data_IF_904451261420
#
_entry.id   IF_904451261420
#
_cell.length_a   1.000
_cell.length_b   1.000
_cell.length_c   1.000
_cell.angle_alpha   90.00
_cell.angle_beta   90.00
_cell.angle_gamma   90.00
#
_symmetry.space_group_name_H-M   'P 1'
#
loop_
_entity.id
_entity.type
_entity.pdbx_description
1 polymer ?
#
# COMPACT_ATOMS: atom_id res chain seq x y z
N UNK A 1 7.86 9.79 -0.17
CA UNK A 1 6.86 11.25 -0.47
C UNK A 1 5.91 10.87 0.08
N UNK A 2 5.08 11.97 0.46
CA UNK A 2 3.60 12.28 1.09
C UNK A 2 3.07 13.35 0.11
N UNK A 3 1.51 12.56 0.09
CA UNK A 3 0.45 13.91 -0.52
C UNK A 3 -0.53 13.86 0.19
N UNK A 4 -0.94 15.28 1.28
CA UNK A 4 -1.74 15.28 2.20
C UNK A 4 -2.81 16.22 2.25
N UNK A 5 -3.92 16.19 2.69
CA UNK A 5 -4.99 16.96 2.50
C UNK A 5 -6.48 16.61 2.34
N UNK A 6 -7.37 17.45 2.64
CA UNK A 6 -8.54 17.34 3.36
C UNK A 6 -9.36 16.57 1.85
N UNK A 7 -10.92 15.94 1.99
CA UNK A 7 -11.37 15.46 0.67
C UNK A 7 -11.46 17.25 0.03
N UNK A 8 -11.67 16.67 -1.23
CA UNK A 8 -11.84 17.62 -2.14
C UNK A 8 -10.47 18.68 -2.48
N UNK A 9 -9.82 18.66 -1.61
CA UNK A 9 -8.42 19.34 -2.32
C UNK A 9 -7.29 18.88 -3.36
N UNK A 10 -7.56 18.29 -3.99
CA UNK A 10 -6.98 17.48 -4.80
C UNK A 10 -5.72 16.32 -5.14
N UNK A 11 -6.08 15.97 -3.57
CA UNK A 11 -4.70 14.66 -3.81
C UNK A 11 -4.63 13.36 -4.78
N UNK A 12 -6.00 13.12 -5.04
CA UNK A 12 -6.14 12.05 -6.19
C UNK A 12 -5.62 12.56 -7.83
N UNK A 13 -5.67 13.79 -7.72
CA UNK A 13 -5.39 14.42 -8.95
C UNK A 13 -3.74 14.39 -9.26
N UNK A 14 -3.44 15.35 -7.66
CA UNK A 14 -1.95 15.17 -7.74
C UNK A 14 -1.45 13.92 -7.84
N UNK A 15 -1.80 13.20 -7.14
CA UNK A 15 -1.29 11.78 -7.27
C UNK A 15 -0.97 10.87 -8.52
N UNK A 16 -2.21 11.00 -9.49
CA UNK A 16 -1.91 10.78 -10.80
C UNK A 16 -1.19 11.64 -11.92
N UNK A 17 -1.23 13.14 -11.43
CA UNK A 17 -0.51 13.46 -12.13
C UNK A 17 0.84 13.54 -11.86
N UNK A 18 1.54 12.97 -10.58
CA UNK A 18 2.81 12.39 -10.52
C UNK A 18 3.06 11.33 -11.33
N UNK A 19 2.16 10.15 -11.42
CA UNK A 19 2.35 8.80 -11.95
C UNK A 19 2.11 8.91 -13.40
N UNK A 20 1.40 9.82 -13.89
CA UNK A 20 1.76 9.90 -15.47
C UNK A 20 3.29 10.96 -15.75
N UNK A 21 3.65 11.78 -14.83
CA UNK A 21 4.96 12.24 -15.16
C UNK A 21 6.11 11.48 -15.18
N UNK A 22 6.01 10.74 -13.93
CA UNK A 22 6.85 9.43 -14.19
C UNK A 22 7.10 8.24 -15.07
N UNK A 23 5.37 8.14 -15.46
CA UNK A 23 5.43 7.34 -16.47
C UNK A 23 6.09 7.82 -18.02
N UNK A 24 5.67 8.96 -18.15
CA UNK A 24 6.38 9.69 -19.54
C UNK A 24 8.05 9.39 -19.03
N UNK A 25 8.47 10.27 -18.48
CA UNK A 25 9.80 10.71 -17.92
C UNK A 25 11.04 9.52 -17.52
N UNK A 26 10.60 8.58 -17.30
CA UNK A 26 11.25 7.82 -16.31
C UNK A 26 10.96 5.98 -17.35
N UNK A 27 11.92 5.02 -16.68
CA UNK A 27 11.31 3.56 -17.03
C UNK A 27 11.32 3.41 -15.57
N UNK A 28 10.97 3.90 -14.37
CA UNK A 28 10.52 3.33 -13.22
C UNK A 28 9.38 1.90 -13.25
N UNK A 29 9.10 1.09 -12.97
CA UNK A 29 8.05 0.35 -12.24
C UNK A 29 7.32 1.18 -11.31
N UNK A 30 5.66 1.43 -12.08
CA UNK A 30 4.53 2.04 -10.97
C UNK A 30 3.76 0.83 -10.70
N UNK A 31 3.88 1.10 -8.93
CA UNK A 31 2.31 -0.11 -8.43
C UNK A 31 1.60 1.16 -7.53
N UNK A 32 0.23 0.50 -7.74
CA UNK A 32 -0.40 1.51 -7.20
C UNK A 32 -1.59 0.53 -6.41
N UNK A 33 -1.70 0.62 -4.94
CA UNK A 33 -2.30 0.37 -3.88
C UNK A 33 -3.89 1.02 -3.96
N UNK A 34 -5.30 1.27 -4.66
CA UNK A 34 -6.42 1.28 -4.73
C UNK A 34 -7.42 1.19 -3.94
N UNK A 35 -7.37 1.32 -2.51
CA UNK A 35 -8.67 1.39 -1.76
C UNK A 35 -9.96 1.95 -2.27
N UNK A 36 -10.07 2.64 -3.14
CA UNK A 36 -11.17 3.47 -3.40
C UNK A 36 -11.51 3.42 -5.03
N UNK A 37 -11.12 2.49 -5.93
CA UNK A 37 -10.97 2.25 -7.44
C UNK A 37 -11.01 3.77 -8.20
N UNK A 38 -10.24 4.36 -7.84
CA UNK A 38 -10.19 5.77 -8.40
C UNK A 38 -8.93 5.73 -9.66
N UNK A 39 -7.69 4.78 -9.80
CA UNK A 39 -6.94 4.98 -10.91
C UNK A 39 -7.22 4.50 -11.84
N UNK A 40 -8.00 3.30 -12.40
CA UNK A 40 -8.83 2.55 -13.13
C UNK A 40 -8.69 3.19 -14.78
N UNK A 41 -9.26 4.47 -15.12
CA UNK A 41 -9.30 4.75 -16.18
C UNK A 41 -7.72 5.15 -17.12
N UNK A 42 -6.87 5.81 -15.52
CA UNK A 42 -5.77 6.63 -16.16
C UNK A 42 -4.69 5.24 -16.13
N UNK A 43 -5.05 4.15 -15.68
CA UNK A 43 -3.87 2.69 -15.70
C UNK A 43 -4.41 2.58 -16.87
N UNK A 44 -5.73 2.06 -17.19
CA UNK A 44 -5.81 1.49 -18.66
C UNK A 44 -5.92 2.13 -20.01
N UNK A 45 -5.71 3.45 -19.62
CA UNK A 45 -5.25 4.38 -21.02
C UNK A 45 -4.05 4.48 -21.27
N UNK A 46 -2.76 4.30 -20.19
CA UNK A 46 -1.66 3.80 -20.29
C UNK A 46 -1.39 2.49 -20.20
N UNK A 47 -2.28 1.51 -20.87
CA UNK A 47 -1.89 0.07 -21.48
C UNK A 47 -1.44 -0.51 -19.63
N UNK A 48 -1.20 -0.28 -18.27
CA UNK A 48 -1.16 -0.85 -17.74
C UNK A 48 -2.44 -1.87 -16.81
N UNK A 49 -1.85 -2.57 -16.01
CA UNK A 49 -2.64 -3.62 -15.78
C UNK A 49 -3.39 -3.25 -14.11
N UNK A 50 -4.28 -3.62 -14.70
CA UNK A 50 -5.41 -3.71 -13.32
C UNK A 50 -5.70 -4.74 -12.86
N UNK A 51 -5.71 -5.21 -11.22
CA UNK A 51 -5.79 -6.42 -11.01
C UNK A 51 -6.45 -5.84 -9.83
N UNK A 52 -7.58 -6.45 -10.09
CA UNK A 52 -9.09 -6.58 -9.04
C UNK A 52 -9.12 -7.36 -8.01
N UNK A 53 -9.07 -7.47 -6.80
CA UNK A 53 -8.80 -8.05 -5.91
C UNK A 53 -10.47 -8.00 -5.28
N UNK A 54 -11.06 -8.74 -5.07
CA UNK A 54 -12.72 -9.11 -4.26
C UNK A 54 -13.26 -10.91 -4.15
N UNK A 55 -13.93 -10.72 -3.70
CA UNK A 55 -14.63 -11.63 -3.07
C UNK A 55 -15.40 -12.45 -4.22
N UNK A 56 -15.66 -11.87 -5.17
CA UNK A 56 -15.73 -12.48 -6.18
C UNK A 56 -14.96 -12.30 -7.76
N UNK A 57 -13.85 -11.38 -7.66
CA UNK A 57 -12.94 -11.76 -8.32
C UNK A 57 -12.17 -13.54 -8.73
N UNK A 58 -11.65 -13.81 -9.75
CA UNK A 58 -10.70 -14.62 -10.73
C UNK A 58 -9.41 -14.36 -10.24
N UNK A 59 -8.93 -13.32 -9.81
CA UNK A 59 -7.22 -12.88 -9.03
C UNK A 59 -7.34 -12.92 -8.02
N UNK A 60 -6.13 -13.73 -7.64
CA UNK A 60 -5.91 -14.04 -6.37
C UNK A 60 -4.08 -13.44 -6.24
N UNK A 61 -4.20 -13.09 -4.95
CA UNK A 61 -2.69 -13.05 -4.69
C UNK A 61 -2.49 -13.79 -3.36
N UNK A 62 -1.51 -14.64 -3.55
CA UNK A 62 -1.05 -15.36 -1.95
C UNK A 62 -0.21 -14.87 -0.87
N UNK A 63 -0.70 -14.10 -0.39
CA UNK A 63 0.60 -13.49 0.90
C UNK A 63 1.40 -14.47 1.31
N UNK A 64 1.53 -15.95 0.96
CA UNK A 64 2.05 -16.58 1.70
C UNK A 64 3.32 -16.62 0.32
N UNK A 65 3.61 -16.09 -0.93
CA UNK A 65 4.77 -15.82 -1.38
C UNK A 65 5.68 -15.11 -1.15
N UNK A 66 7.09 -15.58 -1.67
CA UNK A 66 8.09 -15.37 -1.17
C UNK A 66 9.31 -14.95 -2.34
N UNK A 67 9.96 -14.14 -2.46
CA UNK A 67 11.22 -14.16 -3.60
C UNK A 67 12.69 -14.13 -2.59
N UNK A 68 13.35 -15.88 -3.04
CA UNK A 68 14.28 -15.99 -2.46
C UNK A 68 15.72 -15.46 -3.21
N UNK A 69 15.37 -15.11 -4.30
CA UNK A 69 16.81 -14.86 -4.97
C UNK A 69 17.15 -12.75 -4.29
N UNK A 70 17.32 -13.07 -3.13
CA UNK A 70 18.12 -11.56 -2.68
C UNK A 70 19.65 -12.08 -2.82
N UNK A 71 19.90 -10.66 -3.57
CA UNK A 71 21.62 -10.41 -3.54
C UNK A 71 22.23 -10.21 -2.48
N UNK A 72 21.75 -9.99 -1.60
CA UNK A 72 21.89 -9.22 -0.19
C UNK A 72 21.84 -10.18 1.20
N UNK A 73 22.69 -10.00 2.44
CA UNK A 73 22.88 -10.84 3.68
C UNK A 73 21.55 -10.99 4.36
N UNK A 74 20.66 -10.05 3.92
CA UNK A 74 18.82 -10.07 4.30
C UNK A 74 18.55 -11.93 4.39
N UNK A 75 18.18 -12.00 5.45
CA UNK A 75 17.57 -13.75 5.36
C UNK A 75 15.90 -13.38 4.69
N UNK A 76 15.29 -14.08 3.64
CA UNK A 76 14.24 -13.55 3.24
C UNK A 76 13.38 -14.41 4.22
N UNK A 77 13.45 -15.11 4.86
CA UNK A 77 12.45 -16.23 5.24
C UNK A 77 11.98 -15.02 7.12
N UNK A 78 13.00 -14.44 7.21
CA UNK A 78 12.96 -13.49 8.40
C UNK A 78 11.95 -12.31 8.14
N UNK A 79 12.11 -12.06 7.08
CA UNK A 79 11.21 -10.96 6.35
C UNK A 79 9.95 -11.19 6.10
N UNK A 80 9.59 -12.26 5.53
CA UNK A 80 8.39 -12.96 5.43
C UNK A 80 7.66 -13.53 6.56
N UNK A 81 8.73 -13.95 7.90
CA UNK A 81 8.15 -13.93 9.10
C UNK A 81 7.34 -12.54 10.01
N UNK A 82 8.03 -11.34 9.72
CA UNK A 82 7.73 -10.33 10.47
C UNK A 82 6.22 -9.56 8.98
N UNK A 83 6.02 -10.18 7.90
CA UNK A 83 5.07 -10.18 7.28
C UNK A 83 3.72 -10.82 7.69
N UNK A 84 4.11 -12.04 8.38
CA UNK A 84 3.20 -13.29 8.41
C UNK A 84 2.20 -12.95 10.13
N UNK A 85 3.61 -12.48 10.76
CA UNK A 85 3.39 -11.86 12.11
C UNK A 85 1.61 -10.62 11.93
N UNK A 86 2.80 -9.75 11.12
CA UNK A 86 1.55 -8.29 11.10
C UNK A 86 0.45 -8.63 10.31
N UNK A 87 0.42 -9.76 9.58
CA UNK A 87 -1.17 -10.40 8.94
C UNK A 87 -1.59 -10.85 10.35
N UNK A 88 -1.06 -11.74 10.76
CA UNK A 88 -1.82 -12.84 11.92
C UNK A 88 -2.06 -11.57 13.05
N UNK A 89 -1.30 -10.57 13.41
CA UNK A 89 -2.10 -9.53 13.99
C UNK A 89 -2.85 -8.62 13.72
N UNK A 90 -3.03 -8.35 12.53
CA UNK A 90 -4.40 -7.52 12.18
C UNK A 90 -5.44 -8.49 12.01
N UNK A 91 -5.67 -10.05 11.98
CA UNK A 91 -6.42 -10.89 11.50
C UNK A 91 -7.18 -11.70 13.12
N UNK A 92 -5.93 -11.70 13.49
CA UNK A 92 -6.04 -12.89 15.30
C UNK A 92 -5.93 -11.36 16.24
N UNK A 93 -5.24 -10.77 16.48
CA UNK A 93 -4.37 -9.98 17.61
C UNK A 93 -6.04 -8.91 18.55
N UNK A 94 -6.77 -8.68 18.07
CA UNK A 94 -7.54 -8.27 18.45
C UNK A 94 -7.06 -6.64 18.68
N UNK A 95 -7.53 -6.10 20.21
CA UNK A 95 -7.04 -5.09 20.70
C UNK A 95 -5.92 -5.02 21.37
N UNK A 96 -5.44 -6.06 21.59
CA UNK A 96 -4.09 -5.79 22.54
C UNK A 96 -2.96 -6.34 21.75
N UNK A 97 -2.97 -7.10 20.72
CA UNK A 97 -2.30 -7.54 19.28
C UNK A 97 -1.72 -9.07 19.92
N UNK A 98 -0.89 -9.37 19.29
CA UNK A 98 -0.04 -10.89 19.61
C UNK A 98 0.91 -10.95 20.82
N UNK A 99 0.08 -11.83 21.46
CA UNK A 99 0.84 -12.44 22.57
C UNK A 99 2.28 -12.50 22.51
N UNK A 100 3.31 -12.58 23.74
CA UNK A 100 4.99 -13.43 22.85
C UNK A 100 4.66 -14.85 22.54
N UNK A 101 3.47 -15.54 23.59
CA UNK A 101 3.97 -16.91 23.07
C UNK A 101 3.56 -17.02 21.55
N UNK A 102 2.27 -16.59 21.25
CA UNK A 102 1.94 -16.70 19.62
C UNK A 102 3.00 -16.08 18.89
N UNK A 103 3.58 -15.12 18.99
CA UNK A 103 4.31 -14.83 17.98
C UNK A 103 5.30 -15.65 18.11
N UNK A 104 6.04 -16.33 19.01
CA UNK A 104 6.77 -17.46 18.81
C UNK A 104 5.80 -18.73 17.96
N UNK A 105 5.28 -19.61 18.49
CA UNK A 105 4.72 -20.10 17.82
C UNK A 105 4.35 -19.96 15.70
N UNK A 106 3.91 -18.91 15.42
CA UNK A 106 3.99 -18.68 14.80
C UNK A 106 5.19 -18.45 13.87
N UNK A 107 6.20 -17.75 14.15
CA UNK A 107 7.24 -17.89 13.77
C UNK A 107 7.89 -19.30 13.56
N UNK A 108 8.04 -20.09 13.99
CA UNK A 108 8.01 -21.53 14.43
C UNK A 108 7.11 -21.84 13.11
N UNK A 109 5.95 -22.36 12.76
CA UNK A 109 5.21 -22.48 11.95
C UNK A 109 5.65 -21.84 10.71
N UNK A 110 5.74 -20.70 10.61
CA UNK A 110 6.16 -20.20 9.37
C UNK A 110 7.49 -20.62 8.68
N UNK A 111 8.59 -20.71 9.59
CA UNK A 111 9.73 -21.65 9.51
C UNK A 111 9.90 -23.07 8.82
N UNK A 112 8.97 -23.65 9.41
CA UNK A 112 8.08 -25.04 9.15
C UNK A 112 7.58 -24.71 7.39
N UNK A 113 6.33 -24.19 7.64
CA UNK A 113 5.67 -24.22 6.31
C UNK A 113 6.80 -24.01 5.27
N UNK A 114 7.32 -23.27 4.95
CA UNK A 114 8.26 -22.85 3.72
C UNK A 114 9.67 -23.80 3.53
N UNK A 115 9.87 -24.97 4.31
CA UNK A 115 10.81 -26.00 4.46
C UNK A 115 10.83 -26.85 3.14
N UNK A 116 9.73 -27.32 2.27
CA UNK A 116 9.94 -28.25 1.25
C UNK A 116 9.85 -27.13 0.07
N UNK A 117 9.16 -25.88 -0.04
CA UNK A 117 9.85 -24.64 -0.88
C UNK A 117 11.32 -24.61 -0.83
N UNK A 118 11.96 -24.33 0.28
CA UNK A 118 13.36 -23.68 0.09
C UNK A 118 13.92 -25.00 -0.16
N UNK A 119 13.79 -26.10 0.31
CA UNK A 119 14.48 -27.91 0.05
C UNK A 119 14.42 -27.81 -2.10
N UNK A 120 13.40 -27.17 -2.82
CA UNK A 120 13.62 -27.28 -4.28
C UNK A 120 11.91 -26.21 -4.19
N UNK A 121 12.72 -25.03 -4.73
CA UNK A 121 11.82 -24.09 -4.98
C UNK A 121 10.89 -24.01 -6.35
N UNK A 122 9.75 -24.75 -6.68
CA UNK A 122 9.03 -24.72 -7.64
C UNK A 122 7.30 -24.08 -7.28
N UNK A 123 6.69 -23.31 -8.06
CA UNK A 123 5.64 -22.57 -8.10
C UNK A 123 4.75 -23.51 -7.32
N UNK A 124 4.28 -25.14 -7.19
CA UNK A 124 3.86 -25.97 -6.63
C UNK A 124 3.62 -26.52 -5.33
N UNK A 125 5.08 -25.76 -4.66
CA UNK A 125 5.30 -26.13 -3.23
C UNK A 125 5.53 -24.78 -2.92
N UNK A 126 4.98 -23.74 -3.22
CA UNK A 126 4.72 -22.40 -2.70
C UNK A 126 3.63 -22.74 -1.52
N UNK A 127 3.96 -22.32 -0.42
CA UNK A 127 2.97 -22.59 0.59
C UNK A 127 1.45 -21.63 0.25
N UNK A 128 0.42 -21.92 0.81
CA UNK A 128 -0.68 -21.06 1.12
C UNK A 128 -1.01 -20.90 2.74
N UNK A 129 -2.24 -20.28 2.89
CA UNK A 129 -2.62 -19.92 4.43
C UNK A 129 -3.18 -20.89 4.78
N UNK A 130 -3.95 -21.92 3.92
CA UNK A 130 -4.03 -23.08 4.35
C UNK A 130 -3.10 -24.03 5.15
N UNK A 131 -1.80 -23.77 4.25
CA UNK A 131 -0.30 -24.49 4.68
C UNK A 131 -0.45 -24.21 6.29
N UNK A 132 -0.42 -23.49 6.35
CA UNK A 132 0.16 -22.28 8.10
C UNK A 132 -1.01 -22.37 8.80
N UNK A 133 -2.07 -22.80 8.32
CA UNK A 133 -3.53 -22.93 9.49
C UNK A 133 -2.91 -24.59 9.84
N UNK A 134 -2.89 -25.31 8.82
CA UNK A 134 -2.56 -26.96 9.31
C UNK A 134 -1.55 -27.39 9.88
N UNK A 135 -0.66 -26.23 10.05
CA UNK A 135 0.70 -26.26 10.66
C UNK A 135 0.08 -26.23 12.49
N UNK A 136 -0.62 -24.75 12.50
CA UNK A 136 -1.05 -24.34 13.34
C UNK A 136 -1.62 -25.31 14.32
N UNK A 137 -2.42 -25.89 13.60
CA UNK A 137 -3.76 -27.22 14.11
C UNK A 137 -2.81 -28.41 14.47
N UNK A 138 -1.79 -28.51 14.11
CA UNK A 138 -0.54 -29.81 14.25
C UNK A 138 -0.03 -29.31 15.90
N UNK A 139 0.26 -27.87 16.58
CA UNK A 139 0.90 -27.77 17.55
C UNK A 139 -0.34 -28.42 18.48
N UNK A 140 0.14 -28.57 19.73
CA UNK A 140 -0.23 -29.07 20.83
C UNK A 140 -0.35 -27.70 22.25
N UNK A 141 0.13 -26.76 21.75
CA UNK A 141 -0.07 -25.29 22.83
C UNK A 141 -2.00 -25.01 22.10
N UNK A 142 -2.27 -24.46 23.55
CA UNK A 142 -3.55 -23.92 24.08
C UNK A 142 -3.76 -22.60 22.51
N UNK A 143 -2.62 -22.07 22.54
CA UNK A 143 -2.54 -20.45 21.88
C UNK A 143 -2.35 -20.84 20.56
N UNK A 144 -1.97 -21.72 19.91
CA UNK A 144 -1.87 -22.40 18.94
C UNK A 144 -3.20 -22.88 18.37
N UNK A 145 -4.03 -23.32 19.09
CA UNK A 145 -5.07 -23.83 18.52
C UNK A 145 -6.84 -22.54 18.66
N UNK A 146 -6.21 -21.58 19.51
CA UNK A 146 -6.40 -20.54 19.49
C UNK A 146 -6.53 -19.41 18.09
N UNK A 147 -5.44 -19.47 17.88
CA UNK A 147 -4.91 -18.82 16.52
C UNK A 147 -5.31 -19.69 15.36
N UNK A 148 -5.01 -20.48 15.47
CA UNK A 148 -5.80 -21.40 14.05
C UNK A 148 -7.44 -21.52 13.78
N UNK A 149 -8.16 -21.32 14.98
CA UNK A 149 -9.60 -21.06 14.75
C UNK A 149 -9.72 -19.90 14.57
N UNK A 150 -8.91 -18.58 15.12
CA UNK A 150 -9.44 -17.44 14.29
C UNK A 150 -9.13 -17.23 12.98
N UNK A 151 -7.43 -17.94 12.62
CA UNK A 151 -7.36 -18.26 11.16
C UNK A 151 -8.58 -18.78 10.06
N UNK A 152 -9.44 -19.97 10.56
CA UNK A 152 -10.72 -20.60 9.81
C UNK A 152 -11.52 -19.42 8.58
N UNK A 153 -11.69 -18.56 9.57
CA UNK A 153 -12.25 -17.80 8.68
C UNK A 153 -11.77 -17.23 7.44
N UNK A 154 -10.68 -17.29 7.38
CA UNK A 154 -9.83 -16.75 6.25
C UNK A 154 -9.22 -17.91 5.35
N UNK A 155 -9.59 -19.10 5.95
CA UNK A 155 -8.83 -20.31 5.16
C UNK A 155 -10.18 -20.79 4.48
N UNK A 156 -11.18 -21.37 5.20
CA UNK A 156 -12.30 -22.20 5.13
C UNK A 156 -13.30 -21.21 5.35
N UNK A 157 -13.39 -20.21 5.46
CA UNK A 157 -15.45 -19.46 5.99
C UNK A 157 -15.39 -18.54 4.87
N UNK A 158 -15.97 -17.35 4.96
CA UNK A 158 -16.44 -16.60 3.87
C UNK A 158 -15.42 -15.43 3.34
N UNK A 159 -14.15 -15.29 4.40
CA UNK A 159 -13.19 -14.49 3.93
C UNK A 159 -12.09 -15.25 3.43
N UNK A 160 -11.97 -16.02 2.41
CA UNK A 160 -11.22 -17.05 2.04
C UNK A 160 -10.30 -16.05 0.78
N UNK A 161 -10.63 -14.84 0.22
CA UNK A 161 -9.99 -15.09 -0.56
C UNK A 161 -8.58 -14.69 -0.74
N UNK A 162 -7.39 -14.79 0.01
CA UNK A 162 -6.48 -14.70 0.45
C UNK A 162 -6.15 -16.13 0.30
N UNK A 163 -6.97 -17.48 0.09
CA UNK A 163 -6.29 -18.96 0.31
C UNK A 163 -6.38 -19.02 -1.35
N UNK A 164 -5.12 -18.62 -1.80
CA UNK A 164 -5.18 -19.35 -3.07
C UNK A 164 -3.67 -18.96 -3.55
N UNK A 165 -3.26 -19.80 -4.71
CA UNK A 165 -2.06 -19.62 -5.28
C UNK A 165 -2.34 -18.39 -6.39
N UNK A 166 -1.36 -17.49 -6.09
CA UNK A 166 -1.16 -16.26 -6.85
C UNK A 166 -1.46 -16.78 -8.15
N UNK A 167 -2.05 -16.56 -9.54
CA UNK A 167 -2.66 -16.63 -10.45
C UNK A 167 -1.98 -15.57 -11.99
N UNK A 168 -2.26 -13.94 -10.94
CA UNK A 168 -2.16 -13.26 -11.79
C UNK A 168 -0.41 -12.64 -12.10
N UNK A 169 0.09 -12.86 -13.33
CA UNK A 169 1.59 -12.28 -13.83
C UNK A 169 1.31 -10.64 -13.64
N UNK A 170 2.83 -10.49 -12.34
CA UNK A 170 2.97 -8.70 -12.67
C UNK A 170 4.33 -8.32 -13.20
N UNK A 171 3.88 -8.15 -14.62
CA UNK A 171 4.93 -8.49 -15.45
C UNK A 171 5.16 -6.73 -16.06
N UNK A 172 3.84 -6.39 -16.19
CA UNK A 172 3.49 -4.78 -16.26
C UNK A 172 4.32 -3.92 -15.50
N UNK A 173 4.71 -2.59 -16.48
CA UNK A 173 5.75 -1.67 -15.61
C UNK A 173 4.81 -0.56 -14.70
N UNK A 174 2.91 -0.52 -15.28
CA UNK A 174 2.09 0.08 -14.53
C UNK A 174 1.28 -0.79 -14.07
N UNK A 175 1.17 -1.22 -12.84
CA UNK A 175 0.24 -2.15 -12.21
C UNK A 175 -0.66 -1.27 -10.95
N UNK A 176 -1.61 -1.59 -11.39
CA UNK A 176 -2.78 -1.20 -9.91
C UNK A 176 -3.59 -2.44 -9.40
N UNK A 177 -3.53 -2.53 -7.91
CA UNK A 177 -4.38 -3.61 -7.17
C UNK A 177 -5.54 -2.50 -6.77
N UNK A 178 -6.89 -2.71 -7.73
CA UNK A 178 -8.00 -2.41 -7.17
C UNK A 178 -8.20 -3.60 -5.94
N UNK A 179 -8.46 -2.96 -4.94
CA UNK A 179 -9.00 -3.73 -3.60
C UNK A 179 -10.10 -2.75 -3.31
N UNK A 180 -11.02 -2.03 -3.89
CA UNK A 180 -11.95 -1.35 -3.17
C UNK A 180 -13.51 -2.45 -2.86
N UNK A 181 -13.33 -3.54 -3.58
CA UNK A 181 -14.56 -4.37 -3.18
C UNK A 181 -14.00 -5.38 -1.42
N UNK A 182 -13.07 -5.27 -1.73
CA UNK A 182 -12.95 -5.92 -0.31
C UNK A 182 -13.80 -5.20 0.52
N UNK A 183 -14.49 -5.70 1.43
CA UNK A 183 -15.25 -5.24 2.66
C UNK A 183 -14.49 -4.56 3.49
N UNK A 184 -14.46 -3.87 4.42
CA UNK A 184 -14.11 -3.41 5.58
C UNK A 184 -12.63 -4.17 5.96
N UNK A 185 -13.05 -5.96 6.62
CA UNK A 185 -12.56 -6.71 7.25
C UNK A 185 -11.12 -6.72 6.60
N UNK A 186 -11.46 -6.95 5.18
CA UNK A 186 -10.21 -7.30 4.40
C UNK A 186 -9.36 -6.18 3.52
N UNK A 187 -10.02 -5.03 3.64
CA UNK A 187 -9.16 -3.87 2.81
C UNK A 187 -7.94 -4.03 3.50
N UNK A 188 -7.51 -3.62 4.67
CA UNK A 188 -6.48 -3.47 5.37
C UNK A 188 -5.71 -4.59 5.34
N UNK A 189 -5.71 -5.42 5.35
CA UNK A 189 -5.37 -6.87 4.79
C UNK A 189 -4.74 -7.16 3.37
N UNK A 190 -6.05 -6.59 2.78
CA UNK A 190 -5.49 -6.19 0.83
C UNK A 190 -4.19 -5.11 0.83
N UNK A 191 -4.30 -4.47 1.62
CA UNK A 191 -3.55 -3.62 1.79
C UNK A 191 -2.09 -3.95 1.98
N UNK A 192 -2.00 -4.73 3.04
CA UNK A 192 -0.84 -5.09 3.91
C UNK A 192 -0.27 -6.66 2.81
N UNK A 193 -1.27 -6.89 2.22
CA UNK A 193 -0.46 -7.93 1.06
C UNK A 193 0.25 -7.41 -0.24
N UNK A 194 -1.06 -6.43 -0.40
CA UNK A 194 -0.09 -5.23 -1.90
C UNK A 194 1.41 -4.99 -1.19
N UNK A 195 1.58 -4.55 -0.28
CA UNK A 195 2.58 -3.97 -0.04
C UNK A 195 3.93 -4.89 0.46
N UNK A 196 3.54 -6.11 0.71
CA UNK A 196 4.29 -7.48 0.54
C UNK A 196 4.76 -7.89 -0.81
N UNK A 197 3.65 -7.91 -1.60
CA UNK A 197 4.39 -8.14 -3.12
C UNK A 197 5.02 -6.65 -4.05
N UNK A 198 4.76 -5.30 -3.74
CA UNK A 198 5.92 -4.57 -3.75
C UNK A 198 7.28 -5.08 -3.37
N UNK A 199 7.06 -5.04 -2.12
CA UNK A 199 8.31 -5.77 -1.98
C UNK A 199 9.08 -6.69 -2.48
N UNK A 200 8.54 -7.86 -3.21
CA UNK A 200 8.94 -8.89 -3.91
C UNK A 200 9.49 -8.28 -5.20
N UNK A 201 8.34 -7.16 -6.07
CA UNK A 201 8.69 -6.39 -7.09
C UNK A 201 10.37 -5.36 -6.88
N UNK A 202 10.54 -4.97 -5.89
CA UNK A 202 11.46 -4.09 -5.67
C UNK A 202 12.84 -5.00 -5.06
N UNK A 203 12.94 -5.93 -4.49
CA UNK A 203 14.06 -6.70 -4.75
C UNK A 203 14.19 -7.36 -5.72
N UNK A 204 13.66 -7.72 -7.23
CA UNK A 204 13.60 -8.34 -8.49
C UNK A 204 14.47 -7.05 -9.35
N UNK A 205 13.87 -5.77 -9.16
CA UNK A 205 14.11 -4.75 -10.18
C UNK A 205 15.44 -4.11 -9.63
N UNK A 206 15.79 -4.31 -7.95
CA UNK A 206 17.04 -3.68 -7.48
C UNK A 206 18.23 -4.59 -8.70
N UNK A 207 18.41 -5.90 -8.87
CA UNK A 207 19.45 -6.44 -8.93
C UNK A 207 18.95 -6.17 -10.92
N UNK A 208 18.55 -5.65 -11.52
CA UNK A 208 18.05 -4.93 -12.84
C UNK A 208 18.24 -3.28 -13.07
N UNK A 209 18.82 -2.89 -11.38
CA UNK A 209 19.46 -1.40 -11.53
C UNK A 209 18.19 -0.68 -12.12
N UNK A 210 16.81 -1.31 -11.92
CA UNK A 210 15.54 -0.24 -11.99
C UNK A 210 14.72 0.07 -10.63
N UNK A 211 14.19 1.09 -10.76
CA UNK A 211 13.31 2.01 -9.55
C UNK A 211 11.89 1.56 -9.53
N UNK A 212 11.86 1.18 -8.15
CA UNK A 212 9.34 0.81 -8.43
C UNK A 212 9.35 1.88 -7.33
N UNK A 213 8.13 2.29 -7.74
CA UNK A 213 7.76 3.36 -7.22
C UNK A 213 6.14 2.75 -6.87
N UNK A 214 5.78 3.29 -5.50
CA UNK A 214 4.67 2.58 -4.94
C UNK A 214 3.88 3.63 -4.46
N UNK A 215 2.88 3.58 -5.00
CA UNK A 215 1.59 4.76 -4.54
C UNK A 215 0.55 4.11 -3.73
N UNK A 216 0.14 4.64 -2.41
CA UNK A 216 -0.25 3.95 -1.36
C UNK A 216 -1.35 4.95 -1.15
N UNK A 217 -2.84 4.90 -1.83
CA UNK A 217 -4.00 5.41 -1.24
C UNK A 217 -4.37 5.10 0.05
N UNK A 218 -5.29 6.25 0.74
CA UNK A 218 -5.56 5.82 2.17
C UNK A 218 -4.52 5.49 3.11
N UNK A 219 -3.28 5.52 3.01
CA UNK A 219 -2.22 4.94 3.78
C UNK A 219 -2.59 4.81 4.94
N UNK A 220 -3.17 5.98 6.10
CA UNK A 220 -3.27 5.95 7.26
C UNK A 220 -3.82 4.53 7.67
N UNK A 221 -4.79 4.16 6.60
CA UNK A 221 -5.29 2.43 6.95
C UNK A 221 -4.27 1.22 7.53
N UNK A 222 -2.99 1.48 6.68
CA UNK A 222 -1.89 0.79 7.28
C UNK A 222 -1.52 0.88 9.11
N UNK A 223 -1.88 2.56 9.11
CA UNK A 223 -0.65 3.09 10.29
C UNK A 223 -1.69 3.15 11.59
N UNK A 224 -3.14 2.26 11.67
CA UNK A 224 -3.63 2.39 12.86
C UNK A 224 -3.37 1.12 13.70
N UNK A 225 -2.61 0.30 13.76
CA UNK A 225 -2.45 -1.26 14.53
C UNK A 225 -1.04 -1.17 14.13
N UNK A 226 -0.33 -0.86 15.61
CA UNK A 226 0.96 -0.96 16.54
C UNK A 226 2.20 -1.81 15.26
N UNK A 227 1.89 -2.95 15.27
CA UNK A 227 2.02 -3.79 14.03
C UNK A 227 2.73 -3.33 12.79
N UNK A 228 1.17 -3.39 12.26
CA UNK A 228 1.03 -3.10 10.89
C UNK A 228 1.69 -1.73 10.42
N UNK A 229 1.57 -0.55 11.41
CA UNK A 229 2.56 0.40 11.43
C UNK A 229 4.13 0.52 11.61
N UNK A 230 4.46 -0.62 12.25
CA UNK A 230 5.79 -0.77 12.48
C UNK A 230 6.49 -1.60 10.84
N UNK A 231 5.89 -2.92 10.45
CA UNK A 231 6.02 -3.27 9.54
C UNK A 231 6.01 -2.30 8.15
N UNK A 232 4.76 -1.25 8.16
CA UNK A 232 5.07 -0.45 7.07
C UNK A 232 6.42 0.23 7.23
N UNK A 233 6.54 1.23 8.24
CA UNK A 233 7.87 2.15 8.80
C UNK A 233 8.97 1.28 8.20
N UNK A 234 8.98 0.15 8.61
CA UNK A 234 10.36 -0.85 7.97
C UNK A 234 10.57 -0.46 6.70
N UNK A 235 9.47 -1.24 6.01
CA UNK A 235 9.40 -0.98 4.60
C UNK A 235 9.53 -0.07 3.56
N UNK A 236 9.22 1.40 4.50
CA UNK A 236 9.31 2.32 4.18
C UNK A 236 10.77 2.64 4.00
N UNK A 237 11.85 2.46 4.66
CA UNK A 237 13.08 2.83 5.08
C UNK A 237 13.93 1.91 4.16
N UNK A 238 13.27 0.29 3.99
CA UNK A 238 14.09 -0.41 3.09
C UNK A 238 13.99 -0.12 2.00
N UNK A 239 12.78 0.33 1.44
CA UNK A 239 12.76 0.90 -0.10
C UNK A 239 13.59 1.93 -0.31
N UNK A 240 13.83 2.57 0.31
CA UNK A 240 14.50 3.88 0.12
C UNK A 240 16.37 3.09 -0.53
N UNK A 241 16.78 2.30 0.64
CA UNK A 241 17.93 1.85 0.43
C UNK A 241 17.87 0.72 -1.41
N UNK A 242 16.91 0.31 -1.32
CA UNK A 242 16.56 -1.11 -2.48
C UNK A 242 16.42 -0.30 -3.86
N UNK A 243 15.84 1.53 -3.58
CA UNK A 243 15.51 1.56 -4.88
C UNK A 243 13.89 1.57 -5.30
N UNK A 244 13.48 1.42 -4.10
CA UNK A 244 11.81 1.63 -4.09
C UNK A 244 11.60 3.39 -3.61
N UNK A 245 10.96 3.63 -4.03
CA UNK A 245 10.25 5.15 -3.68
C UNK A 245 8.66 5.14 -3.42
N UNK A 246 8.09 4.72 -2.44
CA UNK A 246 6.84 4.87 -1.59
C UNK A 246 6.37 6.44 -1.34
N UNK A 247 5.07 6.30 -1.58
CA UNK A 247 4.38 7.48 -1.85
C UNK A 247 3.03 7.31 -1.70
N UNK A 248 2.98 8.11 0.47
CA UNK A 248 1.76 7.54 0.71
C UNK A 248 0.82 9.31 0.50
N UNK A 249 -0.25 8.45 0.18
CA UNK A 249 -1.97 9.86 -0.15
C UNK A 249 -2.66 9.27 1.71
N UNK A 250 -2.87 10.96 2.14
CA UNK A 250 -3.73 10.31 2.82
C UNK A 250 -4.31 11.58 3.39
N UNK A 251 -5.92 11.98 3.69
CA UNK A 251 -6.81 12.80 4.04
C UNK A 251 -6.42 12.67 5.61
N UNK A 252 -6.25 12.15 6.61
CA UNK A 252 -6.30 12.13 7.86
C UNK A 252 -5.03 12.19 8.15
N UNK A 253 -4.21 13.41 8.39
CA UNK A 253 -3.79 13.49 9.40
C UNK A 253 -3.28 13.28 10.70
N UNK A 254 -4.19 13.41 11.51
CA UNK A 254 -4.33 13.57 12.66
C UNK A 254 -3.67 11.40 13.06
N UNK A 255 -4.43 10.62 12.37
CA UNK A 255 -4.51 9.29 12.25
C UNK A 255 -2.95 9.21 11.97
N UNK A 256 -2.03 9.87 11.09
CA UNK A 256 -0.71 9.57 10.63
C UNK A 256 -0.04 10.09 12.22
N UNK A 257 -0.47 11.28 12.73
CA UNK A 257 0.75 11.29 13.40
C UNK A 257 0.37 11.11 15.16
N UNK A 258 -0.31 9.85 15.08
CA UNK A 258 -1.06 9.19 16.60
C UNK A 258 0.33 8.42 16.88
N UNK A 259 0.94 7.61 15.97
CA UNK A 259 2.27 6.97 16.42
C UNK A 259 3.77 7.75 16.03
N UNK A 260 4.29 6.99 17.56
CA UNK A 260 5.52 8.16 17.62
C UNK A 260 6.53 7.23 16.25
N UNK A 261 5.59 5.77 15.06
CA UNK A 261 6.50 5.39 14.35
C UNK A 261 6.68 6.04 13.28
N UNK A 262 5.01 7.11 13.52
CA UNK A 262 5.25 7.68 11.79
C UNK A 262 6.15 8.74 11.54
N UNK A 263 6.45 9.26 13.22
CA UNK A 263 7.61 10.79 12.79
C UNK A 263 8.56 10.10 11.66
N UNK A 264 9.04 8.71 11.94
CA UNK A 264 10.07 8.20 11.26
C UNK A 264 9.99 8.26 9.52
N UNK A 265 8.57 7.99 9.08
CA UNK A 265 7.54 8.54 7.81
C UNK A 265 8.18 10.29 7.60
N UNK A 266 7.88 10.78 7.97
CA UNK A 266 8.01 11.97 8.15
C UNK A 266 9.43 12.59 7.54
N UNK A 267 9.87 12.26 8.55
CA UNK A 267 11.36 12.22 8.75
C UNK A 267 12.26 11.26 7.73
N UNK A 268 12.04 10.40 7.04
CA UNK A 268 12.61 9.70 5.90
C UNK A 268 11.39 10.74 4.50
N UNK A 269 10.53 11.25 4.74
CA UNK A 269 10.21 11.89 3.29
C UNK A 269 10.92 13.02 3.20
N UNK A 270 11.56 13.14 2.11
CA UNK A 270 12.36 14.20 1.67
C UNK A 270 11.61 15.33 0.91
N UNK A 271 10.14 14.83 0.16
CA UNK A 271 9.40 15.10 -0.16
C UNK A 271 7.53 15.07 0.62
N UNK A 272 7.23 16.44 0.59
CA UNK A 272 5.87 16.52 1.30
C UNK A 272 4.87 17.33 0.51
N UNK A 273 4.11 16.82 -0.48
CA UNK A 273 2.77 17.74 -0.80
C UNK A 273 1.60 17.90 0.25
N UNK A 274 1.39 19.21 0.90
CA UNK A 274 0.46 19.52 1.34
C UNK A 274 -0.25 20.20 0.83
N UNK A 275 -1.86 19.78 0.17
CA UNK A 275 -2.57 20.79 -0.16
C UNK A 275 -3.42 21.07 0.95
N UNK A 276 -4.70 21.91 0.99
CA UNK A 276 -5.53 22.57 2.07
C UNK A 276 -5.57 21.40 3.23
N UNK A 277 -5.92 21.89 4.19
CA UNK A 277 -5.49 21.29 5.89
C UNK A 277 -6.85 21.54 6.51
N UNK A 278 -7.93 20.31 7.57
CA UNK A 278 -8.45 20.82 8.07
C UNK A 278 -8.03 21.53 9.17
N UNK A 279 -8.90 22.21 9.99
CA UNK A 279 -8.25 23.47 10.98
C UNK A 279 -7.77 22.56 12.21
N UNK A 280 -8.47 21.31 12.49
CA UNK A 280 -7.48 20.57 13.67
C UNK A 280 -6.19 20.08 13.54
N UNK A 281 -6.36 19.90 12.14
CA UNK A 281 -4.57 19.01 11.69
C UNK A 281 -3.55 20.42 11.75
N UNK A 282 -3.99 21.45 11.19
CA UNK A 282 -3.37 22.78 10.58
C UNK A 282 -1.66 22.86 12.06
N UNK A 283 -2.36 22.76 13.25
CA UNK A 283 -1.22 23.10 14.40
C UNK A 283 -0.30 21.68 14.40
N UNK A 284 -1.06 20.74 14.55
CA UNK A 284 -0.38 19.82 14.70
C UNK A 284 1.06 19.57 13.96
N UNK A 285 0.55 19.69 12.68
CA UNK A 285 1.55 19.92 11.46
C UNK A 285 2.64 20.82 11.24
N UNK A 286 1.91 22.67 12.00
CA UNK A 286 2.90 23.55 11.77
C UNK A 286 4.21 23.00 12.70
N UNK A 287 3.53 22.51 13.90
CA UNK A 287 4.55 22.43 15.03
C UNK A 287 5.29 20.92 14.46
N UNK A 288 5.11 19.94 13.72
CA UNK A 288 5.58 18.19 13.10
C UNK A 288 6.83 19.15 12.28
N UNK A 289 6.16 19.85 11.41
CA UNK A 289 7.02 19.84 10.10
C UNK A 289 7.78 21.92 10.02
N UNK A 290 7.41 21.86 11.70
CA UNK A 290 8.03 23.90 11.73
C UNK A 290 7.77 24.78 11.27
N UNK A 291 6.57 24.60 10.23
CA UNK A 291 6.06 25.76 9.39
C UNK A 291 5.57 27.07 9.94
N UNK A 292 5.62 28.40 9.50
CA UNK A 292 5.52 29.12 10.28
C UNK A 292 4.49 29.72 10.21
N UNK A 293 3.17 30.50 10.38
CA UNK A 293 2.55 31.06 10.76
C UNK A 293 1.78 31.64 9.32
N UNK A 294 2.78 32.19 8.81
CA UNK A 294 2.59 32.69 7.28
C UNK A 294 2.65 31.63 6.30
N UNK A 295 3.40 30.53 6.47
CA UNK A 295 3.41 29.34 5.08
C UNK A 295 1.92 28.52 5.56
N UNK A 296 1.67 28.58 7.26
CA UNK A 296 0.14 27.92 7.45
C UNK A 296 -1.02 28.56 6.64
N UNK A 297 -1.07 29.45 6.43
CA UNK A 297 -1.90 30.51 5.34
C UNK A 297 -2.13 29.62 3.83
N UNK A 298 -1.27 29.50 3.47
CA UNK A 298 -1.21 28.90 1.91
C UNK A 298 -1.80 27.66 1.98
N UNK A 299 -1.98 26.96 3.58
CA UNK A 299 -2.93 25.36 3.48
C UNK A 299 -3.87 25.55 4.34
N UNK A 300 -4.26 26.82 4.50
CA UNK A 300 -5.45 27.45 5.08
C UNK A 300 -6.83 27.93 4.20
N UNK A 301 -7.59 27.32 3.89
CA UNK A 301 -9.05 27.89 2.86
C UNK A 301 -8.11 28.01 1.15
N UNK A 302 -7.12 27.46 1.08
CA UNK A 302 -6.75 27.24 -0.46
C UNK A 302 -7.69 26.38 -1.24
N UNK A 303 -7.47 26.64 -2.28
CA UNK A 303 -8.29 26.26 -3.50
C UNK A 303 -8.20 24.72 -4.13
N UNK A 304 -8.26 23.93 -4.62
CA UNK A 304 -8.19 22.82 -5.45
C UNK A 304 -6.73 23.74 -6.04
N UNK A 305 -5.39 22.08 -5.80
CA UNK A 305 -4.33 22.68 -6.69
C UNK A 305 -2.98 23.47 -5.68
N UNK A 306 -3.57 23.98 -4.31
CA UNK A 306 -3.10 24.97 -4.17
C UNK A 306 -2.29 24.18 -2.68
N UNK A 307 -1.02 24.66 -2.65
CA UNK A 307 -0.74 24.62 -1.17
C UNK A 307 1.11 24.69 -0.97
N UNK A 308 1.71 23.83 -0.52
CA UNK A 308 2.89 23.96 -0.21
C UNK A 308 3.69 22.70 -0.13
N UNK A 309 4.97 22.76 -0.98
CA UNK A 309 5.82 21.46 -1.55
C UNK A 309 7.42 21.53 -0.45
N UNK A 310 6.99 20.74 0.23
CA UNK A 310 8.54 20.10 1.35
C UNK A 310 9.49 19.62 -0.10
N UNK A 311 10.76 20.33 0.26
CA UNK A 311 12.08 19.78 -0.49
C UNK A 311 12.88 19.83 0.53
N UNK A 312 13.52 18.69 1.68
CA UNK A 312 13.77 19.00 2.32
C UNK A 312 13.78 19.87 3.36
N UNK A 313 14.61 20.55 3.70
CA UNK A 313 14.55 21.99 4.78
C UNK A 313 13.89 23.42 3.71
N UNK A 314 13.23 23.17 2.32
CA UNK A 314 12.91 24.02 1.70
C UNK A 314 11.18 24.29 1.42
N UNK A 315 10.70 25.36 2.15
CA UNK A 315 9.27 25.14 1.50
C UNK A 315 8.58 26.22 0.80
N UNK A 316 8.26 25.67 -0.55
CA UNK A 316 7.90 26.60 -0.91
C UNK A 316 6.18 26.50 -1.89
N UNK A 317 5.62 27.68 -1.11
CA UNK A 317 4.14 28.03 -1.66
C UNK A 317 3.95 27.57 -3.43
N UNK A 318 2.83 26.62 -3.73
CA UNK A 318 2.57 26.31 -5.54
C UNK A 318 0.96 26.58 -5.64
N UNK A 319 0.73 27.06 -6.64
CA UNK A 319 -0.47 26.77 -7.19
C UNK A 319 0.08 26.15 -8.51
N UNK A 320 -1.54 24.88 -8.67
CA UNK A 320 -0.74 24.41 -10.03
C UNK A 320 -2.49 24.12 -10.98
N UNK A 321 -2.05 25.14 -12.06
CA UNK A 321 -2.87 25.23 -12.97
C UNK A 321 -2.92 24.06 -14.30
N UNK A 322 -3.86 22.82 -14.22
CA UNK A 322 -3.86 22.14 -14.97
C UNK A 322 -5.27 22.16 -16.24
N UNK A 323 -4.49 22.66 -17.48
CA UNK A 323 -5.82 23.00 -18.44
C UNK A 323 -6.72 21.67 -18.49
N UNK A 324 -7.77 22.55 -18.06
CA UNK A 324 -9.21 21.43 -18.05
C UNK A 324 -9.44 20.81 -19.55
N UNK A 325 -9.21 21.46 -20.49
CA UNK A 325 -9.37 21.21 -21.88
C UNK A 325 -8.91 20.05 -22.41
N UNK A 326 -7.88 19.87 -21.46
CA UNK A 326 -7.01 18.47 -21.89
C UNK A 326 -8.00 17.12 -21.78
N UNK A 327 -7.63 16.40 -22.56
CA UNK A 327 -7.96 14.52 -22.16
C UNK A 327 -7.41 14.17 -20.85
N UNK A 328 -6.10 14.63 -20.87
CA UNK A 328 -5.37 13.69 -19.56
C UNK A 328 -5.56 14.68 -18.34
N UNK A 329 -6.84 15.91 -18.43
CA UNK A 329 -7.09 16.14 -17.17
C UNK A 329 -8.47 15.51 -16.51
N UNK A 330 -8.87 15.12 -17.54
CA UNK A 330 -10.67 14.56 -17.87
C UNK A 330 -10.17 12.70 -17.42
N UNK A 331 -8.52 12.17 -17.41
CA UNK A 331 -8.55 10.47 -17.06
C UNK A 331 -8.03 11.10 -15.51
N UNK A 332 -7.60 12.75 -15.01
CA UNK A 332 -6.46 12.41 -13.82
C UNK A 332 -7.71 12.78 -12.69
N UNK A 333 -8.88 13.71 -13.68
CA UNK A 333 -10.37 13.99 -12.67
C UNK A 333 -11.24 13.11 -11.98
N UNK A 334 -11.45 13.20 -10.81
CA UNK A 334 -12.48 12.23 -10.47
C UNK A 334 -14.07 12.89 -10.52
N UNK A 335 -14.29 13.90 -10.56
CA UNK A 335 -15.21 14.90 -10.75
C UNK A 335 -16.02 14.04 -11.63
N UNK A 336 -17.63 14.14 -11.32
CA UNK A 336 -18.40 13.38 -12.53
C UNK A 336 -18.49 13.73 -13.10
N UNK A 337 -18.69 15.22 -13.66
CA UNK A 337 -18.60 16.02 -15.17
C UNK A 337 -17.28 15.35 -15.94
N UNK A 338 -16.16 15.30 -15.41
CA UNK A 338 -15.36 14.62 -16.12
C UNK A 338 -15.49 13.07 -16.64
N UNK A 339 -15.67 12.63 -15.55
CA UNK A 339 -15.77 10.98 -15.58
C UNK A 339 -17.07 10.88 -17.39
N UNK A 340 -17.70 11.80 -17.09
CA UNK A 340 -18.85 11.73 -18.12
C UNK A 340 -18.36 12.23 -19.78
N UNK A 341 -17.05 12.91 -19.54
CA UNK A 341 -16.52 13.14 -21.18
C UNK A 341 -15.14 12.30 -21.11
N UNK A 342 -14.85 11.09 -20.12
CA UNK A 342 -14.09 10.22 -20.55
C UNK A 342 -15.07 9.45 -21.47
N UNK A 343 -16.43 8.69 -20.50
CA UNK A 343 -16.62 8.20 -21.31
C UNK A 343 -17.20 8.24 -23.06
N UNK A 344 -17.63 9.39 -23.15
CA UNK A 344 -17.82 10.07 -24.54
C UNK A 344 -16.57 9.50 -25.61
N UNK A 345 -15.76 9.84 -24.84
CA UNK A 345 -14.19 9.67 -25.24
C UNK A 345 -13.95 8.42 -25.81
N UNK A 346 -14.80 6.82 -25.32
CA UNK A 346 -14.73 5.97 -24.78
C UNK A 346 -13.75 5.18 -24.01
N UNK A 347 -13.28 5.83 -23.26
CA UNK A 347 -12.49 5.34 -21.79
C UNK A 347 -13.37 5.02 -20.75
N UNK A 348 -13.39 3.55 -20.90
CA UNK A 348 -13.96 2.53 -20.01
C UNK A 348 -13.54 3.53 -18.52
N UNK A 349 -14.82 3.15 -18.01
CA UNK A 349 -14.79 2.76 -16.89
C UNK A 349 -14.61 2.08 -15.53
N UNK A 350 -14.34 2.00 -14.47
CA UNK A 350 -14.11 0.52 -13.84
C UNK A 350 -15.29 -0.26 -13.75
N UNK A 351 -16.56 -0.25 -13.44
CA UNK A 351 -17.68 -0.60 -13.82
C UNK A 351 -18.32 -0.95 -14.96
N UNK A 352 -17.14 -0.62 -16.16
CA UNK A 352 -17.44 -1.34 -17.94
C UNK A 352 -16.47 -2.12 -18.06
N UNK A 353 -15.64 -2.55 -17.11
CA UNK A 353 -14.77 -4.08 -17.40
C UNK A 353 -14.77 -5.95 -16.64
#
# INVERSE_FOLDING_TARGET
>A
MLILGTPGSGKSFAAKREITNVFIVTKDDIIICDPEGEYFSLVRAFNGQVIRISPTSHDYINPMDININYADDDDPLSLKSDFILSLCELVVGGKNGLEPVEKTIIDRCVRLVYQDYLADPVPEKMPILEDLYNLLRKQEEAESQRLATALEIYVNGSLKVFNHRTNVELNNRLVCFDIKDLGKQLKKLGMLIVQDQVWNRVTVNRSAHKSTRYYIDEFHLLLKEEQTAAYSVEIWKRFRKWGGIPTGITQNVKDLLASREIENIFENSDFILMLNQASGDRQILAKQLNISTHQLSYVTNSGEGEGLIFYGNTIIPFKDRFDNTLMLYALMSSKPEDVEKREKLGIKGRDDS
#
